data_IF_014231639870
#
_entry.id   IF_014231639870
#
_cell.length_a   1.000
_cell.length_b   1.000
_cell.length_c   1.000
_cell.angle_alpha   90.00
_cell.angle_beta   90.00
_cell.angle_gamma   90.00
#
_symmetry.space_group_name_H-M   'P 1'
#
loop_
_entity.id
_entity.type
_entity.pdbx_description
1 polymer ?
#
# COMPACT_ATOMS: atom_id res chain seq x y z
N UNK A 1 -2.43 18.80 -16.20
CA UNK A 1 -2.55 17.82 -16.31
C UNK A 1 -2.96 16.82 -15.29
N UNK A 2 -3.02 16.97 -13.89
CA UNK A 2 -3.31 16.43 -12.60
C UNK A 2 -5.07 16.98 -12.73
N UNK A 3 -5.64 16.17 -12.60
CA UNK A 3 -6.83 15.90 -12.85
C UNK A 3 -8.00 16.63 -11.89
N UNK A 4 -7.30 17.62 -11.47
CA UNK A 4 -7.99 18.34 -10.35
C UNK A 4 -9.33 18.47 -9.59
N UNK A 5 -9.94 18.95 -10.88
CA UNK A 5 -11.56 18.60 -11.09
C UNK A 5 -12.06 17.66 -10.71
N UNK A 6 -11.57 16.50 -11.08
CA UNK A 6 -12.25 15.15 -10.89
C UNK A 6 -11.43 14.72 -9.51
N UNK A 7 -10.47 14.76 -8.63
CA UNK A 7 -10.27 14.78 -7.32
C UNK A 7 -11.13 15.64 -6.83
N UNK A 8 -11.14 16.75 -6.73
CA UNK A 8 -12.03 17.70 -5.75
C UNK A 8 -14.03 16.88 -5.69
N UNK A 9 -13.81 15.64 -6.82
CA UNK A 9 -15.11 15.40 -6.22
C UNK A 9 -15.28 13.56 -5.29
N UNK A 10 -13.61 13.32 -4.92
CA UNK A 10 -14.04 11.93 -3.77
C UNK A 10 -13.98 12.64 -3.32
N UNK A 11 -15.08 11.77 -2.39
CA UNK A 11 -15.25 11.30 -0.61
C UNK A 11 -14.14 11.27 -0.01
N UNK A 12 -13.50 12.23 1.25
CA UNK A 12 -12.85 11.97 1.95
C UNK A 12 -13.26 12.28 3.37
N UNK A 13 -12.67 11.07 4.36
CA UNK A 13 -13.22 11.15 5.80
C UNK A 13 -12.12 10.56 6.56
N UNK A 14 -11.81 10.90 7.88
CA UNK A 14 -10.65 10.09 8.67
C UNK A 14 -11.82 9.30 9.25
N UNK A 15 -11.16 8.13 10.32
CA UNK A 15 -11.46 7.34 11.01
C UNK A 15 -10.65 7.42 11.89
N UNK A 16 -10.89 7.64 13.26
CA UNK A 16 -10.29 7.08 14.33
C UNK A 16 -10.09 5.26 14.76
N UNK A 17 -9.06 5.01 14.70
CA UNK A 17 -8.53 3.70 15.29
C UNK A 17 -7.35 3.78 16.41
N UNK A 18 -7.55 1.82 17.20
CA UNK A 18 -6.26 2.36 17.70
C UNK A 18 -4.62 2.10 17.43
N UNK A 19 -4.39 2.63 15.82
CA UNK A 19 -3.50 2.35 15.20
C UNK A 19 -3.40 3.96 14.51
N UNK A 20 -3.97 5.07 14.77
CA UNK A 20 -4.33 6.27 14.73
C UNK A 20 -5.46 6.48 13.83
N UNK A 21 -5.28 7.62 13.04
CA UNK A 21 -6.73 8.10 11.60
C UNK A 21 -6.10 7.70 10.60
N UNK A 22 -6.62 6.81 10.39
CA UNK A 22 -6.91 5.96 9.03
C UNK A 22 -7.92 7.61 7.97
N UNK A 23 -7.51 7.73 7.11
CA UNK A 23 -7.80 7.90 6.31
C UNK A 23 -8.41 7.46 5.17
N UNK A 24 -9.85 7.99 4.54
CA UNK A 24 -10.47 6.93 3.66
C UNK A 24 -10.80 7.90 2.84
N UNK A 25 -10.87 7.41 1.64
CA UNK A 25 -11.12 7.90 0.24
C UNK A 25 -11.98 7.12 -1.17
N UNK A 26 -12.99 7.43 -1.48
CA UNK A 26 -13.76 7.30 -2.46
C UNK A 26 -13.36 7.82 -3.60
N UNK A 27 -12.58 6.95 -4.36
CA UNK A 27 -12.19 7.77 -5.96
C UNK A 27 -12.93 7.58 -6.88
N UNK A 28 -13.28 8.57 -7.36
CA UNK A 28 -14.52 8.42 -8.12
C UNK A 28 -14.04 9.09 -9.78
N UNK A 29 -12.86 8.72 -9.75
CA UNK A 29 -11.93 9.13 -10.81
C UNK A 29 -10.53 7.72 -11.63
N UNK A 30 -11.37 6.72 -10.94
CA UNK A 30 -10.60 5.68 -11.19
C UNK A 30 -11.72 4.29 -11.21
N UNK A 31 -11.97 3.74 -12.48
CA UNK A 31 -12.59 2.64 -12.14
C UNK A 31 -11.94 1.51 -11.22
N UNK A 32 -12.83 0.89 -11.01
CA UNK A 32 -12.41 -0.44 -9.88
C UNK A 32 -11.96 -1.70 -10.82
N UNK A 33 -10.55 -2.00 -10.44
CA UNK A 33 -10.47 -3.75 -11.40
C UNK A 33 -10.00 -4.61 -10.06
N UNK A 34 -10.55 -6.28 -11.03
CA UNK A 34 -10.30 -7.12 -10.29
C UNK A 34 -8.63 -7.42 -10.28
N UNK A 35 -8.30 -7.98 -9.51
CA UNK A 35 -6.91 -8.37 -9.54
C UNK A 35 -6.48 -9.68 -10.41
N UNK A 36 -7.21 -10.10 -10.86
CA UNK A 36 -7.03 -11.39 -12.47
C UNK A 36 -7.09 -10.23 -13.46
N UNK A 37 -7.78 -9.17 -13.44
CA UNK A 37 -7.64 -8.19 -14.46
C UNK A 37 -6.33 -7.69 -14.72
N UNK A 38 -5.89 -7.16 -13.59
CA UNK A 38 -4.66 -6.55 -13.38
C UNK A 38 -3.30 -7.57 -13.57
N UNK A 39 -3.93 -8.95 -13.52
CA UNK A 39 -2.83 -9.78 -13.51
C UNK A 39 -2.97 -10.04 -14.87
N UNK A 40 -3.96 -10.17 -15.72
CA UNK A 40 -4.04 -10.42 -17.40
C UNK A 40 -3.56 -9.42 -18.33
N UNK A 41 -3.50 -8.30 -17.89
CA UNK A 41 -3.37 -6.69 -18.37
C UNK A 41 -1.28 -7.15 -18.16
N UNK A 42 -0.84 -7.54 -16.92
CA UNK A 42 0.28 -7.94 -17.19
C UNK A 42 0.97 -8.77 -18.09
N UNK A 43 0.44 -9.40 -18.53
CA UNK A 43 1.05 -10.53 -19.25
C UNK A 43 0.21 -10.06 -20.81
N UNK A 44 -0.05 -9.07 -21.17
CA UNK A 44 -0.74 -8.94 -22.36
C UNK A 44 0.71 -8.15 -23.48
N UNK A 45 0.79 -8.61 -24.64
CA UNK A 45 1.87 -8.28 -25.22
C UNK A 45 1.50 -7.22 -26.33
N UNK A 46 0.97 -6.17 -26.28
CA UNK A 46 0.82 -5.33 -27.59
C UNK A 46 1.21 -3.38 -26.93
N UNK A 47 2.04 -2.92 -26.98
CA UNK A 47 1.79 -1.31 -27.93
C UNK A 47 3.16 -1.24 -28.79
N UNK A 48 2.96 -0.77 -29.84
CA UNK A 48 4.38 0.11 -31.01
C UNK A 48 5.20 0.58 -30.02
N UNK A 49 4.60 2.11 -29.44
CA UNK A 49 5.24 2.88 -28.57
C UNK A 49 3.57 4.01 -27.76
N UNK A 50 3.67 4.59 -26.65
CA UNK A 50 4.47 4.17 -26.16
C UNK A 50 4.53 2.71 -25.56
N UNK A 51 5.59 2.19 -24.60
CA UNK A 51 5.28 0.62 -24.08
C UNK A 51 4.65 0.37 -23.12
N UNK A 52 4.58 1.55 -22.10
CA UNK A 52 3.58 1.17 -20.75
C UNK A 52 3.17 3.06 -20.22
N UNK A 53 2.64 3.19 -19.29
CA UNK A 53 1.69 4.54 -18.58
C UNK A 53 2.91 4.91 -18.42
N UNK A 54 4.34 5.03 -17.58
CA UNK A 54 4.89 5.53 -17.13
C UNK A 54 6.41 5.25 -18.19
N UNK A 55 6.49 5.19 -19.42
CA UNK A 55 7.57 5.52 -20.42
C UNK A 55 7.41 7.18 -20.47
N UNK A 56 9.18 7.47 -21.13
CA UNK A 56 9.17 9.09 -20.37
C UNK A 56 8.70 9.65 -21.91
N UNK A 57 8.35 8.75 -23.06
CA UNK A 57 7.74 9.03 -24.26
C UNK A 57 6.01 9.44 -23.93
N UNK A 58 5.45 9.36 -22.94
CA UNK A 58 4.28 10.17 -22.37
C UNK A 58 4.77 11.31 -22.36
N UNK A 59 4.69 11.55 -22.39
CA UNK A 59 5.63 13.12 -22.30
C UNK A 59 4.79 13.99 -23.29
N UNK A 60 4.02 14.90 -23.29
CA UNK A 60 3.65 15.41 -25.00
C UNK A 60 2.79 14.40 -25.82
N UNK A 61 2.62 13.01 -25.62
CA UNK A 61 2.01 11.94 -26.53
C UNK A 61 0.93 12.35 -26.49
N UNK A 62 -0.39 12.41 -27.75
CA UNK A 62 -1.16 12.73 -28.12
C UNK A 62 -2.74 11.62 -27.86
N UNK A 63 -1.93 10.79 -27.55
CA UNK A 63 -2.84 9.56 -27.39
C UNK A 63 -3.01 8.97 -28.78
N UNK A 64 -4.01 7.76 -28.27
CA UNK A 64 -4.74 6.90 -29.65
C UNK A 64 -6.45 6.19 -29.05
N UNK A 65 -6.83 5.87 -29.95
CA UNK A 65 -7.82 5.25 -29.29
C UNK A 65 -8.00 4.20 -28.08
N UNK A 66 -7.32 3.53 -28.14
CA UNK A 66 -6.87 2.84 -26.62
C UNK A 66 -5.98 3.18 -25.44
N UNK A 67 -5.14 4.18 -25.41
CA UNK A 67 -4.07 4.57 -25.04
C UNK A 67 -4.23 6.58 -24.87
N UNK A 68 -4.33 6.60 -23.77
CA UNK A 68 -4.48 8.35 -23.15
C UNK A 68 -3.76 9.27 -23.57
N UNK A 69 -4.09 11.04 -23.77
CA UNK A 69 -3.57 11.64 -24.35
C UNK A 69 -2.63 12.06 -22.95
N UNK A 70 -1.48 12.37 -23.31
CA UNK A 70 -0.28 12.55 -22.34
C UNK A 70 -0.02 14.56 -22.57
N UNK A 71 -0.12 15.01 -23.76
CA UNK A 71 0.28 16.38 -24.64
C UNK A 71 0.61 17.49 -23.24
N UNK A 72 -0.20 17.32 -22.16
CA UNK A 72 -0.02 18.39 -21.07
C UNK A 72 0.94 17.95 -19.94
N UNK A 73 1.56 16.45 -20.22
CA UNK A 73 2.10 15.66 -18.87
C UNK A 73 3.82 16.25 -19.30
N UNK A 74 4.17 16.28 -18.32
CA UNK A 74 5.71 16.94 -17.52
C UNK A 74 6.57 15.92 -17.11
N UNK A 75 7.73 15.63 -17.26
CA UNK A 75 8.63 15.11 -16.48
C UNK A 75 10.11 15.15 -16.04
N UNK A 76 10.37 15.63 -14.88
CA UNK A 76 11.77 16.01 -14.81
C UNK A 76 12.75 14.85 -14.72
N UNK A 77 13.79 15.50 -15.27
CA UNK A 77 14.67 14.13 -15.23
C UNK A 77 15.56 14.79 -14.23
N UNK A 78 15.95 13.54 -13.48
CA UNK A 78 16.94 13.46 -12.29
C UNK A 78 17.84 12.31 -12.47
N UNK A 79 18.70 12.32 -11.76
CA UNK A 79 19.71 11.27 -11.67
C UNK A 79 19.66 10.43 -10.25
N UNK A 80 19.52 8.84 -10.04
CA UNK A 80 19.65 8.39 -8.95
C UNK A 80 20.46 7.36 -8.96
N UNK A 81 21.91 7.34 -8.36
CA UNK A 81 22.88 6.15 -8.12
C UNK A 81 23.41 6.31 -9.76
N UNK A 82 23.52 6.84 -10.27
CA UNK A 82 24.20 7.37 -11.75
C UNK A 82 23.28 6.93 -12.75
N UNK A 83 22.17 6.24 -12.29
CA UNK A 83 21.16 5.86 -13.22
C UNK A 83 20.25 7.25 -13.87
N UNK A 84 19.73 7.18 -14.62
CA UNK A 84 18.67 8.12 -15.41
C UNK A 84 17.08 7.70 -15.09
N UNK A 85 16.31 8.89 -14.00
CA UNK A 85 15.31 8.99 -13.36
C UNK A 85 13.98 10.01 -14.03
N UNK A 86 12.72 9.44 -13.88
CA UNK A 86 12.42 11.12 -14.19
C UNK A 86 11.43 11.22 -13.09
N UNK A 87 10.75 12.12 -12.65
CA UNK A 87 9.80 12.58 -11.66
C UNK A 87 8.79 13.69 -12.13
N UNK A 88 7.22 12.94 -11.72
CA UNK A 88 6.31 13.80 -12.36
C UNK A 88 5.65 13.76 -10.95
N UNK A 89 4.19 14.20 -11.13
CA UNK A 89 2.96 14.50 -10.21
C UNK A 89 2.16 12.93 -10.50
N UNK A 90 1.79 12.65 -9.67
CA UNK A 90 0.26 11.72 -10.25
C UNK A 90 -0.54 12.46 -10.74
N UNK A 91 -0.97 11.77 -12.35
CA UNK A 91 -2.67 12.25 -13.09
C UNK A 91 -3.79 12.00 -12.40
N UNK A 92 -3.52 11.02 -10.88
CA UNK A 92 -4.33 10.63 -9.98
C UNK A 92 -4.54 10.60 -8.88
N UNK A 93 -3.91 11.91 -8.65
CA UNK A 93 -3.56 12.24 -6.68
C UNK A 93 -4.18 11.93 -6.41
N UNK A 94 -3.65 11.39 -4.92
CA UNK A 94 -4.57 10.66 -3.99
C UNK A 94 -4.71 12.06 -2.57
N UNK A 95 -3.46 12.60 -2.47
CA UNK A 95 -3.00 13.91 -1.63
C UNK A 95 -2.31 15.11 -2.44
N UNK A 96 -1.83 15.67 -2.07
CA UNK A 96 -1.36 16.85 -2.31
C UNK A 96 0.33 16.71 -2.44
N UNK A 97 0.49 17.09 -3.77
CA UNK A 97 2.42 16.60 -4.33
C UNK A 97 2.09 15.10 -4.51
N UNK A 98 1.21 14.52 -4.61
CA UNK A 98 1.60 13.16 -4.95
C UNK A 98 2.43 12.51 -6.10
N UNK A 99 3.67 12.09 -5.74
CA UNK A 99 4.26 11.84 -7.00
C UNK A 99 5.22 10.59 -7.31
N UNK A 100 5.09 10.54 -8.56
CA UNK A 100 5.80 8.98 -9.22
C UNK A 100 7.53 9.46 -9.78
N UNK A 101 8.18 8.75 -9.08
CA UNK A 101 9.42 8.20 -9.41
C UNK A 101 9.68 7.26 -10.41
N UNK A 102 10.36 7.54 -11.98
CA UNK A 102 10.23 6.62 -13.04
C UNK A 102 11.57 6.39 -13.67
N UNK A 103 11.61 4.90 -13.56
CA UNK A 103 13.19 4.64 -14.64
C UNK A 103 12.90 5.31 -15.81
N UNK A 104 13.75 5.95 -16.39
CA UNK A 104 14.30 5.93 -17.74
C UNK A 104 13.67 4.71 -18.64
N UNK A 105 14.82 3.81 -18.29
CA UNK A 105 14.92 2.22 -18.73
C UNK A 105 13.66 1.55 -18.26
N UNK A 106 12.69 1.23 -19.74
CA UNK A 106 11.53 0.37 -19.33
C UNK A 106 12.26 -0.70 -18.74
N UNK A 107 12.32 -0.97 -17.28
CA UNK A 107 12.71 -2.43 -16.92
C UNK A 107 11.51 -2.98 -15.84
N UNK A 108 11.17 -4.36 -15.11
CA UNK A 108 10.26 -4.56 -14.47
C UNK A 108 11.05 -4.10 -13.01
N UNK A 109 10.21 -3.61 -12.24
CA UNK A 109 10.22 -3.49 -10.89
C UNK A 109 10.64 -4.27 -9.90
N UNK A 110 12.14 -4.18 -8.90
CA UNK A 110 12.80 -4.85 -8.62
C UNK A 110 12.65 -3.91 -6.73
N UNK A 111 12.86 -5.60 -5.70
CA UNK A 111 13.49 -4.81 -4.11
C UNK A 111 14.57 -5.44 -3.75
N UNK A 112 15.58 -4.27 -3.82
CA UNK A 112 17.08 -4.71 -3.64
C UNK A 112 17.68 -3.87 -3.05
N UNK A 113 19.05 -3.98 -2.43
CA UNK A 113 19.93 -2.61 -1.98
C UNK A 113 20.07 -2.00 -2.71
N UNK A 114 19.89 -1.78 -4.28
CA UNK A 114 19.88 -0.46 -4.69
C UNK A 114 18.59 0.21 -4.90
N UNK A 115 17.07 -0.20 -4.67
CA UNK A 115 16.01 0.03 -4.06
C UNK A 115 16.14 0.91 -3.17
N UNK A 116 16.61 0.55 -1.76
CA UNK A 116 17.26 1.24 -1.16
C UNK A 116 17.84 2.51 -1.02
N UNK A 117 18.73 2.54 -1.42
CA UNK A 117 19.65 3.99 -1.77
C UNK A 117 18.85 4.24 -2.47
N UNK A 118 18.59 4.16 -3.44
CA UNK A 118 17.43 5.28 -4.10
C UNK A 118 16.33 6.02 -3.77
N UNK A 119 15.64 5.28 -3.20
CA UNK A 119 14.31 5.89 -2.51
C UNK A 119 15.16 6.87 -0.85
N UNK A 120 16.18 6.23 -0.13
CA UNK A 120 17.21 7.59 0.32
C UNK A 120 17.84 8.57 -0.02
N UNK A 121 18.36 8.45 -1.38
CA UNK A 121 18.72 9.75 -1.82
C UNK A 121 17.75 10.34 -2.28
N UNK A 122 16.52 9.56 -2.97
CA UNK A 122 15.82 11.29 -3.01
C UNK A 122 14.71 11.71 -1.83
N UNK A 123 14.87 11.53 -0.53
CA UNK A 123 14.41 11.67 0.72
C UNK A 123 15.24 12.56 0.83
N UNK A 124 16.65 12.82 0.73
CA UNK A 124 17.74 13.39 0.69
C UNK A 124 17.78 15.06 0.18
N UNK A 125 17.49 14.58 -1.63
CA UNK A 125 17.33 15.94 -1.77
C UNK A 125 15.97 16.57 -1.70
N UNK A 126 15.18 15.88 -1.27
CA UNK A 126 13.45 16.58 -0.97
C UNK A 126 13.21 15.77 0.24
N UNK A 127 13.49 16.42 1.54
CA UNK A 127 13.61 15.84 3.15
C UNK A 127 12.01 16.02 3.56
N UNK A 128 11.53 16.85 2.79
CA UNK A 128 9.66 17.47 3.02
C UNK A 128 9.05 15.93 2.17
N UNK A 129 9.28 14.84 1.41
CA UNK A 129 8.79 13.93 1.06
C UNK A 129 8.88 12.65 2.05
N UNK A 130 7.52 11.90 1.66
CA UNK A 130 8.33 10.76 1.72
C UNK A 130 8.40 9.58 0.34
N UNK A 131 9.04 8.54 0.43
CA UNK A 131 9.16 7.59 -1.52
C UNK A 131 8.99 6.73 -0.73
N UNK A 132 8.13 5.63 -1.28
CA UNK A 132 8.31 4.46 -1.26
C UNK A 132 7.95 3.40 -2.15
N UNK A 133 8.63 1.91 -2.58
CA UNK A 133 8.01 1.83 -3.54
C UNK A 133 6.73 0.14 -3.11
N UNK A 134 5.88 0.16 -4.59
CA UNK A 134 5.47 -0.89 -4.15
C UNK A 134 6.32 -2.02 -4.01
N UNK A 135 5.19 -3.51 -3.31
CA UNK A 135 5.92 -4.79 -3.53
C UNK A 135 6.74 -5.72 -5.02
N UNK A 136 7.39 -6.24 -5.37
CA UNK A 136 8.01 -6.62 -6.70
C UNK A 136 6.86 -8.52 -6.77
N UNK A 137 6.49 -8.49 -6.11
CA UNK A 137 5.69 -9.90 -6.48
C UNK A 137 4.22 -9.41 -6.67
N UNK A 138 3.57 -10.20 -7.31
CA UNK A 138 2.00 -10.11 -7.49
C UNK A 138 1.66 -10.71 -6.45
N UNK A 139 -0.02 -10.32 -6.08
CA UNK A 139 -0.95 -10.42 -5.01
C UNK A 139 -0.46 -9.72 -4.02
N UNK A 140 0.76 -8.94 -3.88
CA UNK A 140 1.06 -8.45 -2.58
C UNK A 140 1.54 -6.95 -3.24
N UNK A 141 1.03 -6.69 -4.71
CA UNK A 141 1.68 -5.29 -4.97
C UNK A 141 1.16 -4.67 -5.79
N UNK A 142 1.96 -3.48 -6.46
CA UNK A 142 1.34 -2.39 -6.93
C UNK A 142 0.82 -2.88 -8.63
N UNK A 143 -0.02 -1.91 -9.57
CA UNK A 143 -0.91 -2.09 -10.53
C UNK A 143 0.04 -2.04 -11.80
N UNK A 144 1.31 -1.67 -11.62
CA UNK A 144 2.74 -1.80 -12.73
C UNK A 144 3.68 -2.23 -12.63
N UNK A 145 3.98 -3.89 -12.45
CA UNK A 145 5.10 -4.16 -12.10
C UNK A 145 6.22 -4.51 -13.30
N UNK A 146 5.77 -4.13 -14.60
CA UNK A 146 6.60 -4.33 -15.36
C UNK A 146 8.04 -3.17 -15.70
N UNK A 147 7.19 -1.64 -15.13
CA UNK A 147 8.64 -0.53 -15.24
C UNK A 147 8.61 0.22 -13.89
N UNK A 148 9.72 -0.48 -13.50
CA UNK A 148 10.32 0.32 -11.91
C UNK A 148 10.07 1.40 -11.74
N UNK A 149 9.39 1.91 -10.86
CA UNK A 149 9.12 3.49 -10.03
C UNK A 149 8.98 3.53 -8.64
N UNK A 150 8.71 4.60 -8.25
CA UNK A 150 8.83 4.68 -6.51
C UNK A 150 7.56 6.13 -6.59
N UNK A 151 6.51 5.85 -5.43
CA UNK A 151 5.58 6.67 -5.35
C UNK A 151 5.95 7.62 -3.68
N UNK A 152 5.58 8.97 -3.96
CA UNK A 152 6.32 10.00 -3.19
C UNK A 152 5.47 11.13 -2.98
N UNK A 153 5.69 11.45 -2.24
CA UNK A 153 5.26 13.15 -2.21
C UNK A 153 4.84 14.21 -0.50
N UNK A 154 4.93 14.95 -0.38
CA UNK A 154 4.43 15.53 0.50
C UNK A 154 3.16 15.50 1.59
N UNK A 155 3.25 14.54 2.32
CA UNK A 155 2.09 13.97 3.04
C UNK A 155 2.82 13.00 4.56
N UNK A 156 1.96 12.86 5.10
CA UNK A 156 2.39 12.23 6.72
C UNK A 156 1.61 10.97 7.09
N UNK A 157 1.25 10.33 6.58
CA UNK A 157 0.48 9.02 6.85
C UNK A 157 0.16 8.70 8.24
N UNK A 158 -0.84 8.03 9.07
CA UNK A 158 -1.18 7.40 10.08
C UNK A 158 0.08 6.54 10.55
N UNK A 159 0.67 5.40 9.50
CA UNK A 159 1.52 4.97 9.49
C UNK A 159 3.22 5.80 10.06
N UNK A 160 3.49 6.76 9.49
CA UNK A 160 4.24 7.17 9.63
C UNK A 160 4.19 7.86 11.24
N UNK A 161 3.38 8.22 11.17
CA UNK A 161 3.30 8.69 12.94
C UNK A 161 3.10 7.65 14.21
N UNK A 162 2.74 6.73 13.74
CA UNK A 162 2.36 5.24 14.40
C UNK A 162 4.08 4.66 15.41
N UNK A 163 3.80 4.96 16.96
CA UNK A 163 5.34 4.43 17.19
C UNK A 163 5.64 3.43 17.46
N UNK A 164 6.71 3.21 17.35
CA UNK A 164 7.59 2.07 17.93
C UNK A 164 7.10 0.95 19.36
N UNK A 165 6.39 0.09 19.19
CA UNK A 165 6.27 -0.74 20.38
C UNK A 165 7.55 -1.24 20.85
N UNK A 166 8.13 -2.03 20.55
CA UNK A 166 9.25 -2.54 20.45
C UNK A 166 10.36 -2.50 20.01
N UNK A 167 11.63 -1.71 20.20
CA UNK A 167 12.88 -2.02 19.93
C UNK A 167 14.06 -3.12 20.33
N UNK A 168 14.65 -3.94 18.93
CA UNK A 168 15.88 -4.02 19.22
C UNK A 168 17.16 -3.81 18.53
N UNK A 169 17.74 -4.43 18.26
CA UNK A 169 19.07 -4.53 17.78
C UNK A 169 19.27 -5.70 16.89
N UNK A 170 19.62 -4.52 15.71
CA UNK A 170 20.66 -5.26 14.73
C UNK A 170 21.60 -5.99 14.46
N UNK A 171 22.32 -7.33 14.49
CA UNK A 171 23.47 -7.82 14.44
C UNK A 171 24.11 -7.08 13.06
N UNK A 172 25.28 -7.08 13.93
CA UNK A 172 26.62 -5.76 13.29
C UNK A 172 25.84 -4.42 12.31
N UNK A 173 24.69 -3.97 13.03
CA UNK A 173 24.57 -2.68 12.82
C UNK A 173 24.39 -1.66 13.95
N UNK A 174 25.39 -1.76 14.20
CA UNK A 174 25.06 -0.70 15.96
C UNK A 174 24.76 0.78 15.66
N UNK A 175 24.47 1.39 14.72
CA UNK A 175 23.97 2.80 14.36
C UNK A 175 23.23 2.99 13.45
N UNK A 176 22.55 1.83 13.89
CA UNK A 176 20.80 1.96 12.92
C UNK A 176 19.71 1.56 14.43
N UNK A 177 18.83 2.16 14.11
CA UNK A 177 17.55 1.53 15.53
C UNK A 177 17.04 0.82 14.49
N UNK A 178 16.16 0.17 15.19
CA UNK A 178 15.21 -0.92 14.77
C UNK A 178 14.15 -1.02 15.57
N UNK A 179 13.08 -1.29 15.19
CA UNK A 179 11.92 -1.45 15.80
C UNK A 179 10.80 -1.69 15.30
N UNK A 180 9.56 -2.74 16.04
CA UNK A 180 8.47 -2.87 15.86
C UNK A 180 7.77 -1.73 15.48
N UNK A 181 6.54 -1.50 14.54
CA UNK A 181 5.80 0.12 14.48
C UNK A 181 4.72 -0.87 14.85
N UNK A 182 3.24 0.07 15.86
CA UNK A 182 2.19 -0.63 16.07
C UNK A 182 1.42 -0.45 15.27
N UNK A 183 1.22 -1.04 14.03
CA UNK A 183 0.78 -1.06 12.96
C UNK A 183 0.17 -2.23 12.95
N UNK A 184 -1.17 -2.26 12.17
CA UNK A 184 -1.87 -3.56 11.50
C UNK A 184 -1.38 -4.34 10.66
N UNK A 185 -0.23 -4.17 9.97
CA UNK A 185 0.68 -5.19 9.31
C UNK A 185 2.19 -4.97 10.26
N UNK A 186 2.50 -6.24 9.62
CA UNK A 186 4.09 -6.33 9.95
C UNK A 186 5.20 -5.11 9.74
N UNK A 187 5.39 -4.38 10.64
CA UNK A 187 6.50 -3.26 9.72
C UNK A 187 7.65 -3.52 10.42
N UNK A 188 8.87 -2.83 10.25
CA UNK A 188 10.31 -2.86 10.89
C UNK A 188 10.35 -1.33 10.59
N UNK A 189 10.59 -0.68 11.40
CA UNK A 189 11.31 0.53 10.94
C UNK A 189 12.29 0.49 11.51
N UNK A 190 13.55 1.33 10.59
CA UNK A 190 14.84 1.51 10.71
C UNK A 190 15.34 3.03 11.03
N UNK A 191 16.12 4.10 11.94
CA UNK A 191 16.30 4.88 11.46
C UNK A 191 17.75 4.67 12.07
N UNK A 192 18.89 6.09 11.12
CA UNK A 192 19.85 6.11 10.66
C UNK A 192 20.12 7.77 10.55
N UNK A 193 21.67 8.27 10.67
CA UNK A 193 22.27 9.08 10.35
C UNK A 193 22.84 9.53 8.87
N UNK A 194 23.10 8.27 9.11
CA UNK A 194 23.88 7.56 7.95
C UNK A 194 23.11 6.83 6.26
N UNK A 195 22.69 6.82 5.61
CA UNK A 195 21.91 6.60 4.77
C UNK A 195 22.66 5.28 4.19
N UNK A 196 23.50 5.37 3.58
CA UNK A 196 24.56 3.66 3.55
C UNK A 196 24.17 2.28 4.36
N UNK A 197 24.63 3.02 5.94
CA UNK A 197 24.05 1.91 6.63
C UNK A 197 22.19 1.55 6.79
N UNK A 198 21.94 2.50 6.67
CA UNK A 198 20.38 2.29 6.73
C UNK A 198 19.93 1.66 5.39
N UNK A 199 20.56 1.76 4.91
CA UNK A 199 20.59 0.91 3.08
C UNK A 199 21.08 -0.32 3.34
N UNK A 200 21.97 -0.46 3.90
CA UNK A 200 22.72 -2.00 4.29
C UNK A 200 22.03 -3.02 5.50
N UNK A 201 21.33 -2.01 6.22
CA UNK A 201 20.56 -2.73 7.33
C UNK A 201 18.95 -3.18 6.47
N UNK A 202 18.91 -2.55 5.51
CA UNK A 202 17.17 -2.99 4.95
C UNK A 202 17.51 -3.78 4.28
N UNK A 203 18.76 -4.36 3.23
CA UNK A 203 19.08 -4.85 2.86
C UNK A 203 19.25 -6.92 3.42
N UNK A 204 19.69 -6.76 4.71
CA UNK A 204 19.83 -7.42 5.54
C UNK A 204 18.31 -8.11 5.75
N UNK A 205 17.65 -7.05 6.29
CA UNK A 205 16.29 -7.67 6.73
C UNK A 205 15.55 -8.56 5.64
N UNK A 206 15.53 -7.87 4.61
CA UNK A 206 15.42 -8.23 3.11
C UNK A 206 15.42 -9.69 2.80
N UNK A 207 17.00 -9.89 2.78
CA UNK A 207 17.65 -11.35 3.04
C UNK A 207 17.41 -12.29 3.95
N UNK A 208 16.95 -11.61 5.05
CA UNK A 208 16.78 -12.70 6.01
C UNK A 208 15.10 -12.91 6.21
N UNK A 209 14.54 -12.44 6.08
CA UNK A 209 13.01 -12.84 5.82
C UNK A 209 12.50 -13.26 4.33
N UNK A 210 13.15 -12.86 3.19
CA UNK A 210 13.05 -13.93 1.65
C UNK A 210 13.19 -15.22 2.03
N UNK A 211 14.08 -15.40 3.07
CA UNK A 211 14.71 -17.00 3.52
C UNK A 211 13.67 -17.96 4.62
N UNK A 212 13.19 -16.74 5.50
CA UNK A 212 12.66 -17.14 6.78
C UNK A 212 11.13 -17.94 6.41
N UNK A 213 10.93 -18.99 7.59
CA UNK A 213 9.74 -19.94 7.30
C UNK A 213 9.34 -20.10 8.38
N UNK A 214 8.16 -20.16 8.89
CA UNK A 214 7.19 -20.49 10.02
C UNK A 214 6.08 -20.95 10.09
N UNK A 215 5.74 -21.99 9.37
CA UNK A 215 4.63 -22.84 8.64
C UNK A 215 3.12 -22.87 10.10
N UNK A 216 3.77 -22.63 11.20
CA UNK A 216 3.31 -22.58 12.03
C UNK A 216 1.89 -21.21 12.20
N UNK A 217 2.17 -20.39 11.50
CA UNK A 217 1.61 -18.95 11.40
C UNK A 217 1.83 -19.18 9.54
N UNK A 218 1.83 -19.98 8.66
CA UNK A 218 1.60 -20.19 7.91
C UNK A 218 2.44 -19.14 6.57
N UNK A 219 3.51 -19.10 7.07
CA UNK A 219 4.58 -18.46 6.39
C UNK A 219 5.72 -19.34 5.97
N UNK A 220 5.34 -19.13 4.79
CA UNK A 220 6.18 -20.22 3.83
C UNK A 220 7.85 -19.36 2.98
N UNK A 221 8.98 -19.28 2.89
CA UNK A 221 9.47 -18.74 1.70
C UNK A 221 9.59 -18.91 0.28
N UNK A 222 9.15 -20.27 0.06
CA UNK A 222 9.38 -21.04 -0.96
C UNK A 222 8.01 -22.22 -1.15
N UNK A 223 7.68 -21.83 -2.33
CA UNK A 223 6.67 -23.46 -2.97
C UNK A 223 7.31 -24.07 -3.03
N UNK A 224 6.69 -25.22 -3.22
CA UNK A 224 7.89 -26.90 -3.21
C UNK A 224 8.54 -27.02 -5.07
N UNK A 225 7.95 -26.20 -5.91
CA UNK A 225 9.03 -25.85 -6.75
C UNK A 225 10.22 -24.93 -6.58
N UNK A 226 10.34 -24.79 -5.62
CA UNK A 226 11.43 -23.15 -5.49
C UNK A 226 10.62 -21.65 -5.33
N UNK A 227 9.45 -22.14 -6.25
CA UNK A 227 8.92 -19.91 -6.21
C UNK A 227 9.23 -19.13 -4.80
N UNK A 228 10.22 -18.14 -4.64
CA UNK A 228 9.74 -17.50 -3.64
C UNK A 228 8.69 -16.57 -3.33
N UNK A 229 8.10 -16.29 -2.26
CA UNK A 229 7.11 -15.79 -1.59
C UNK A 229 7.72 -14.66 -1.12
N UNK A 230 8.40 -14.18 -0.62
CA UNK A 230 8.45 -13.23 0.18
C UNK A 230 9.64 -11.88 -0.63
N UNK A 231 8.94 -10.57 0.22
CA UNK A 231 9.24 -9.23 -0.48
C UNK A 231 9.09 -8.41 1.17
N UNK A 232 9.26 -6.79 0.24
CA UNK A 232 8.91 -5.59 1.21
C UNK A 232 8.22 -4.85 0.74
N UNK A 233 7.62 -3.46 1.08
CA UNK A 233 7.20 -2.70 1.08
C UNK A 233 8.00 -1.73 1.51
N UNK A 234 9.20 -0.94 1.24
CA UNK A 234 9.92 0.02 1.91
C UNK A 234 9.16 1.10 1.91
N UNK A 235 9.93 2.06 2.91
CA UNK A 235 8.99 3.90 2.71
C UNK A 235 10.28 4.41 2.82
N UNK A 236 11.19 5.32 2.88
CA UNK A 236 11.72 6.48 3.02
C UNK A 236 11.39 7.80 4.02
N UNK A 237 12.08 8.30 4.68
CA UNK A 237 11.33 9.34 4.98
C UNK A 237 12.52 10.42 5.65
N UNK A 238 12.76 11.66 5.50
CA UNK A 238 13.42 12.38 6.87
C UNK A 238 12.55 12.45 7.89
N UNK A 239 13.63 12.52 9.15
CA UNK A 239 12.72 12.64 10.35
C UNK A 239 13.73 13.63 11.34
N UNK A 240 13.77 14.92 11.34
CA UNK A 240 14.92 15.79 11.16
C UNK A 240 16.13 15.76 10.52
N UNK A 241 17.16 15.23 11.45
CA UNK A 241 18.54 14.73 10.96
C UNK A 241 18.38 13.23 10.47
N UNK A 242 17.70 12.40 10.93
CA UNK A 242 17.36 10.91 10.78
C UNK A 242 17.53 10.74 9.49
N UNK A 243 17.44 9.59 8.86
CA UNK A 243 16.76 8.63 7.86
C UNK A 243 15.91 7.79 8.41
N UNK A 244 14.42 7.69 7.51
CA UNK A 244 13.98 6.45 8.18
C UNK A 244 13.86 5.90 7.09
N UNK A 245 13.83 4.52 7.47
CA UNK A 245 13.41 3.67 6.39
C UNK A 245 11.65 2.56 7.11
N UNK A 246 10.89 2.98 7.17
CA UNK A 246 9.71 1.63 7.19
C UNK A 246 10.16 0.67 6.35
N UNK A 247 9.89 -0.78 6.39
CA UNK A 247 9.75 -2.04 5.98
C UNK A 247 8.81 -3.08 6.56
N UNK A 248 7.32 -3.31 5.91
CA UNK A 248 6.26 -3.31 5.85
C UNK A 248 6.78 -4.70 5.35
N UNK A 249 6.85 -6.06 5.72
CA UNK A 249 6.77 -7.44 5.38
C UNK A 249 5.42 -7.97 4.33
N UNK A 250 5.78 -8.29 3.89
CA UNK A 250 5.22 -8.81 2.44
C UNK A 250 5.16 -10.27 2.09
N UNK A 251 4.27 -11.26 2.02
CA UNK A 251 4.17 -12.56 1.78
C UNK A 251 2.86 -12.70 0.80
N UNK A 252 3.10 -13.19 -0.49
CA UNK A 252 2.46 -13.94 -1.54
C UNK A 252 1.32 -15.04 -1.54
N UNK A 253 1.77 -16.27 -0.52
CA UNK A 253 1.22 -17.26 -0.48
C UNK A 253 -0.03 -17.43 -0.43
N UNK A 254 -0.60 -18.54 -1.54
CA UNK A 254 -2.26 -18.75 -1.45
C UNK A 254 -2.57 -20.09 -0.88
N UNK A 255 -3.60 -20.38 -0.08
CA UNK A 255 -4.29 -21.53 0.10
C UNK A 255 -5.27 -22.01 -0.71
N UNK A 256 -6.15 -22.93 -0.40
CA UNK A 256 -7.33 -23.51 -0.77
C UNK A 256 -8.24 -22.55 -0.22
N UNK A 257 -8.45 -22.37 1.15
CA UNK A 257 -9.03 -21.50 2.07
C UNK A 257 -9.28 -19.88 1.75
N UNK A 258 -7.85 -19.39 1.24
CA UNK A 258 -7.53 -18.28 0.45
C UNK A 258 -6.48 -18.24 -0.68
N UNK A 259 -7.27 -18.42 -1.64
CA UNK A 259 -7.20 -18.13 -3.52
C UNK A 259 -6.52 -17.04 -3.61
N UNK A 260 -7.04 -15.90 -3.09
CA UNK A 260 -6.51 -14.57 -3.52
C UNK A 260 -5.48 -14.44 -2.62
N UNK A 261 -4.93 -15.05 -1.92
CA UNK A 261 -3.50 -14.80 -0.50
C UNK A 261 -4.03 -15.09 0.30
N UNK A 262 -3.02 -15.47 1.34
CA UNK A 262 -3.37 -15.75 2.51
C UNK A 262 -3.09 -14.41 3.43
N UNK A 263 -1.81 -13.64 2.92
CA UNK A 263 -1.88 -12.49 3.60
C UNK A 263 -2.59 -10.90 2.60
N UNK A 264 -3.71 -11.63 2.51
CA UNK A 264 -4.72 -10.54 1.54
C UNK A 264 -6.14 -10.16 1.96
N UNK A 265 -6.95 -9.29 1.76
CA UNK A 265 -8.15 -9.06 2.31
C UNK A 265 -9.01 -10.18 1.83
N UNK A 266 -9.35 -10.80 2.67
CA UNK A 266 -10.30 -12.01 2.84
C UNK A 266 -11.71 -11.78 2.43
N UNK A 267 -12.45 -12.79 2.34
CA UNK A 267 -14.00 -12.58 1.53
C UNK A 267 -14.70 -11.61 2.32
N UNK A 268 -14.95 -11.59 3.44
CA UNK A 268 -15.52 -11.30 4.44
C UNK A 268 -15.44 -9.47 4.85
N UNK A 269 -14.23 -8.80 3.84
CA UNK A 269 -14.47 -7.32 3.88
C UNK A 269 -14.18 -6.98 2.62
N UNK A 270 -14.27 -7.86 1.49
CA UNK A 270 -14.46 -7.83 0.18
C UNK A 270 -15.48 -7.33 -0.19
N UNK A 271 -16.73 -6.81 0.97
CA UNK A 271 -17.99 -5.88 0.20
C UNK A 271 -17.48 -4.43 0.36
N UNK A 272 -16.07 -4.00 0.99
CA UNK A 272 -15.61 -2.86 0.99
C UNK A 272 -14.39 -2.63 -0.28
N UNK A 273 -13.43 -3.33 0.26
CA UNK A 273 -12.52 -3.57 -0.25
C UNK A 273 -11.77 -4.84 -1.29
N UNK A 274 -11.45 -5.18 -2.76
CA UNK A 274 -11.62 -6.26 -3.10
C UNK A 274 -10.14 -6.32 -3.91
N UNK A 275 -9.38 -4.86 -4.33
CA UNK A 275 -8.51 -5.14 -4.80
C UNK A 275 -7.05 -4.84 -4.06
N UNK A 276 -6.02 -5.57 -4.68
CA UNK A 276 -4.41 -5.56 -3.75
C UNK A 276 -4.42 -4.24 -2.87
N UNK A 277 -4.00 -4.56 -1.83
CA UNK A 277 -3.45 -3.50 -0.99
C UNK A 277 -1.89 -2.59 -1.23
N UNK A 278 -1.90 -1.91 -2.37
CA UNK A 278 -0.31 -1.34 -2.94
C UNK A 278 -0.20 -0.31 -1.69
N UNK A 279 1.31 0.27 -1.62
CA UNK A 279 2.12 1.24 -0.89
C UNK A 279 1.23 2.34 -0.08
N UNK A 280 0.04 3.16 -0.92
CA UNK A 280 -0.51 4.51 0.22
C UNK A 280 -1.22 3.56 0.95
N UNK A 281 -2.18 2.45 0.73
CA UNK A 281 -3.12 1.77 1.68
C UNK A 281 -2.10 1.54 2.79
N UNK A 282 -1.40 0.51 2.78
CA UNK A 282 0.02 0.29 3.40
C UNK A 282 0.17 0.99 4.60
N UNK A 283 0.13 2.78 4.15
CA UNK A 283 0.49 3.47 4.92
C UNK A 283 -0.80 3.92 5.88
N UNK A 284 -2.15 3.75 5.59
CA UNK A 284 -3.27 3.92 6.15
C UNK A 284 -4.21 4.74 5.34
N UNK A 285 -4.16 5.30 3.82
CA UNK A 285 -5.05 5.93 3.37
C UNK A 285 -5.95 4.91 2.12
N UNK A 286 -6.96 4.65 2.66
CA UNK A 286 -7.85 3.91 1.96
C UNK A 286 -8.47 4.47 0.62
N UNK A 287 -7.96 3.83 -0.48
CA UNK A 287 -8.41 4.35 -2.25
C UNK A 287 -9.56 3.49 -2.05
N UNK A 288 -11.10 3.75 -2.13
CA UNK A 288 -11.78 3.14 -2.19
C UNK A 288 -12.44 3.15 -3.52
N UNK A 289 -13.41 2.14 -4.00
CA UNK A 289 -13.85 2.09 -5.27
C UNK A 289 -15.39 2.89 -5.55
N UNK A 290 -15.64 3.74 -6.84
CA UNK A 290 -17.09 4.65 -6.77
C UNK A 290 -18.31 3.89 -6.55
N UNK A 291 -18.24 2.30 -6.63
CA UNK A 291 -19.55 1.71 -6.34
C UNK A 291 -20.10 1.74 -5.16
N UNK A 292 -18.90 2.20 -4.07
CA UNK A 292 -19.36 2.07 -2.62
C UNK A 292 -20.28 3.61 -2.33
N UNK A 293 -20.58 4.61 -3.17
CA UNK A 293 -21.05 5.92 -3.36
C UNK A 293 -22.71 5.20 -2.80
N UNK A 294 -22.96 4.82 -4.02
CA UNK A 294 -24.61 4.02 -3.73
C UNK A 294 -24.85 3.10 -3.12
N UNK A 295 -23.61 2.29 -2.83
CA UNK A 295 -23.54 1.08 -1.84
C UNK A 295 -24.32 1.44 -0.32
N UNK A 296 -23.18 2.51 -0.19
CA UNK A 296 -22.98 2.77 1.62
C UNK A 296 -24.82 3.70 1.45
N UNK A 297 -25.47 4.24 1.02
CA UNK A 297 -26.13 4.75 0.22
C UNK A 297 -27.65 3.96 0.90
N UNK A 298 -27.69 2.97 0.63
CA UNK A 298 -28.26 1.66 0.68
C UNK A 298 -28.26 1.39 2.21
N UNK A 299 -27.10 0.78 2.40
CA UNK A 299 -26.94 0.48 3.71
C UNK A 299 -27.21 1.13 5.18
N UNK A 300 -26.79 2.63 4.57
CA UNK A 300 -27.83 3.90 5.73
C UNK A 300 -29.08 3.42 5.88
N UNK A 301 -29.90 3.36 4.07
CA UNK A 301 -31.35 3.28 4.44
C UNK A 301 -31.85 1.96 5.41
N UNK A 302 -31.07 0.87 5.07
CA UNK A 302 -31.28 -0.50 5.67
C UNK A 302 -31.35 -0.27 7.65
N UNK A 303 -29.94 0.36 7.84
CA UNK A 303 -29.68 0.72 9.12
C UNK A 303 -30.73 1.63 9.83
N UNK A 304 -31.37 2.52 9.05
CA UNK A 304 -32.74 3.26 9.57
C UNK A 304 -34.20 2.89 9.24
N UNK A 305 -34.14 1.58 8.97
CA UNK A 305 -35.32 0.67 9.18
C UNK A 305 -36.50 1.30 7.68
N UNK A 306 -35.94 1.69 6.82
CA UNK A 306 -36.27 2.34 5.09
C UNK A 306 -35.99 1.14 4.06
N UNK A 307 -37.32 1.37 3.36
CA UNK A 307 -37.15 0.53 1.86
C UNK A 307 -35.84 0.75 1.61
N UNK A 308 -35.00 -0.33 0.99
CA UNK A 308 -33.39 -0.42 -0.04
C UNK A 308 -33.63 -1.48 -0.53
N UNK A 309 -32.49 -0.81 -1.49
CA UNK A 309 -32.16 -2.21 -2.58
C UNK A 309 -30.63 -2.51 -2.09
N UNK A 310 -30.54 -2.47 -0.66
CA UNK A 310 -28.77 -2.97 -0.05
C UNK A 310 -28.24 -4.26 -1.18
N UNK A 311 -27.00 -4.49 -1.64
CA UNK A 311 -26.72 -5.81 -2.08
C UNK A 311 -26.72 -6.78 -1.11
N UNK A 312 -26.90 -7.86 -1.55
CA UNK A 312 -26.45 -9.15 -0.77
C UNK A 312 -25.66 -9.21 0.26
N UNK A 313 -24.49 -8.82 -0.20
CA UNK A 313 -22.96 -9.30 -0.09
C UNK A 313 -22.92 -8.13 1.19
N UNK A 314 -23.63 -7.18 1.20
CA UNK A 314 -23.77 -6.06 2.54
C UNK A 314 -24.39 -6.74 3.85
N UNK A 315 -25.47 -7.63 3.71
CA UNK A 315 -26.44 -7.85 4.91
C UNK A 315 -25.94 -8.07 6.22
N UNK A 316 -24.78 -9.11 5.89
CA UNK A 316 -24.27 -9.78 7.41
C UNK A 316 -23.51 -8.49 8.00
N UNK A 317 -22.68 -7.93 7.11
CA UNK A 317 -22.22 -6.52 8.11
C UNK A 317 -23.23 -5.18 8.55
N UNK A 318 -24.25 -5.34 7.52
CA UNK A 318 -25.16 -4.12 7.94
C UNK A 318 -26.05 -5.00 9.42
N UNK A 319 -26.05 -6.25 9.10
CA UNK A 319 -26.92 -6.37 10.56
C UNK A 319 -26.36 -6.69 11.89
N UNK A 320 -24.77 -6.60 11.80
CA UNK A 320 -23.79 -7.04 13.29
C UNK A 320 -23.25 -5.13 13.27
N UNK A 321 -23.64 -4.22 12.64
CA UNK A 321 -23.05 -2.91 12.62
C UNK A 321 -24.56 -2.47 13.37
N UNK A 322 -25.97 -2.88 12.69
CA UNK A 322 -27.34 -2.32 13.43
C UNK A 322 -27.72 -3.22 15.20
N UNK A 323 -27.16 -4.07 15.13
CA UNK A 323 -26.90 -4.97 15.95
C UNK A 323 -26.03 -3.89 17.61
N UNK A 324 -25.23 -3.44 17.07
CA UNK A 324 -24.00 -3.12 17.20
C UNK A 324 -24.03 -1.35 17.95
N UNK A 325 -25.13 -1.08 17.46
CA UNK A 325 -25.61 0.54 17.68
C UNK A 325 -27.61 0.65 17.57
N UNK A 326 -28.07 0.06 19.05
CA UNK A 326 -29.35 0.30 19.00
C UNK A 326 -30.05 1.64 19.45
N UNK A 327 -29.02 2.24 19.09
CA UNK A 327 -29.39 4.18 19.52
C UNK A 327 -29.08 4.59 18.68
N UNK A 328 -28.95 3.97 16.84
CA UNK A 328 -29.00 4.28 15.52
C UNK A 328 -30.10 5.05 15.58
N UNK A 329 -29.81 6.36 14.79
CA UNK A 329 -30.68 7.66 14.24
C UNK A 329 -29.92 8.00 13.15
N UNK A 330 -31.37 8.54 12.34
CA UNK A 330 -30.93 9.45 11.13
C UNK A 330 -29.61 10.55 11.18
N UNK A 331 -29.34 10.87 12.50
CA UNK A 331 -28.55 11.79 13.04
C UNK A 331 -27.41 11.51 13.22
N UNK A 332 -26.89 10.14 13.30
CA UNK A 332 -26.08 10.00 13.70
C UNK A 332 -25.15 8.97 12.65
N UNK A 333 -26.21 8.31 11.54
CA UNK A 333 -26.16 7.02 11.04
C UNK A 333 -24.59 7.04 9.88
N UNK A 334 -24.28 8.37 9.32
CA UNK A 334 -23.65 8.59 8.21
C UNK A 334 -22.15 8.48 8.96
N UNK A 335 -21.93 8.73 10.45
CA UNK A 335 -20.83 8.56 11.11
C UNK A 335 -20.68 7.51 11.49
N UNK A 336 -21.83 6.72 12.02
CA UNK A 336 -21.37 5.24 12.29
C UNK A 336 -20.80 4.87 11.10
N UNK A 337 -21.74 4.84 9.90
CA UNK A 337 -21.03 4.41 8.77
C UNK A 337 -19.63 4.27 8.35
N UNK A 338 -19.58 5.41 8.19
CA UNK A 338 -18.20 5.84 7.97
C UNK A 338 -17.01 5.35 8.77
N UNK A 339 -17.10 5.21 10.13
CA UNK A 339 -16.63 5.08 11.41
C UNK A 339 -16.07 3.77 10.94
N UNK A 340 -17.89 2.82 10.53
CA UNK A 340 -17.74 1.13 10.41
C UNK A 340 -16.70 0.71 9.28
N UNK A 341 -16.91 1.79 8.13
CA UNK A 341 -16.24 1.69 6.89
C UNK A 341 -14.77 1.61 7.15
N UNK A 342 -14.43 2.62 7.94
CA UNK A 342 -12.87 2.53 8.43
C UNK A 342 -12.37 1.51 9.13
N UNK A 343 -13.09 0.83 9.87
CA UNK A 343 -13.03 -0.34 10.93
C UNK A 343 -12.66 -1.45 9.86
N UNK A 344 -13.51 -1.51 8.93
CA UNK A 344 -13.28 -2.92 7.94
C UNK A 344 -12.07 -2.65 7.54
N UNK A 345 -11.60 -1.33 6.93
CA UNK A 345 -10.36 -1.13 6.36
C UNK A 345 -8.70 -1.25 6.99
N UNK A 346 -9.18 -1.29 8.91
CA UNK A 346 -8.06 -1.48 9.72
C UNK A 346 -8.00 -2.89 9.63
N UNK A 347 -9.30 -4.33 9.47
CA UNK A 347 -9.37 -5.20 9.04
C UNK A 347 -8.76 -5.82 8.17
N UNK A 348 -8.35 -5.20 6.44
CA UNK A 348 -7.97 -5.09 5.55
C UNK A 348 -6.48 -4.95 5.98
N UNK A 349 -6.18 -4.18 6.27
CA UNK A 349 -4.94 -4.26 6.85
C UNK A 349 -3.84 -5.38 7.99
N UNK A 350 -4.77 -5.57 8.79
CA UNK A 350 -4.90 -6.38 9.78
C UNK A 350 -4.43 -7.99 8.66
N UNK A 351 -5.84 -8.17 7.59
CA UNK A 351 -5.87 -9.65 6.77
C UNK A 351 -4.21 -9.30 6.29
N UNK A 352 -3.76 -8.48 5.65
CA UNK A 352 -2.35 -8.20 4.98
C UNK A 352 -1.63 -8.57 5.85
N UNK A 353 -1.26 -8.25 7.41
CA UNK A 353 -0.19 -8.34 8.03
C UNK A 353 0.82 -9.63 8.46
N UNK A 354 1.45 -10.92 7.56
CA UNK A 354 2.42 -11.91 8.09
C UNK A 354 2.17 -12.30 8.89
N UNK A 355 2.67 -11.73 9.94
CA UNK A 355 2.78 -11.90 11.64
C UNK A 355 1.17 -11.09 12.24
N UNK A 356 0.09 -12.33 12.48
CA UNK A 356 -1.28 -11.59 12.92
C UNK A 356 -0.82 -10.77 14.12
N UNK A 357 -1.57 -9.65 15.16
CA UNK A 357 -1.64 -9.04 16.03
C UNK A 357 -1.65 -9.42 17.07
N UNK A 358 -2.18 -10.88 17.07
CA UNK A 358 -2.62 -11.61 18.28
C UNK A 358 -1.37 -12.60 18.86
N UNK A 359 -1.80 -13.25 19.83
CA UNK A 359 -0.57 -13.77 20.95
C UNK A 359 0.79 -14.61 20.00
N UNK A 360 0.08 -15.62 19.00
CA UNK A 360 0.53 -16.40 17.79
C UNK A 360 1.86 -15.42 17.49
N UNK A 361 0.40 -14.47 16.37
CA UNK A 361 1.50 -13.86 15.51
C UNK A 361 2.37 -13.07 16.27
N UNK A 362 2.31 -12.46 17.21
CA UNK A 362 3.27 -11.56 18.56
C UNK A 362 4.40 -12.06 18.71
N UNK A 363 4.11 -13.88 19.11
CA UNK A 363 5.52 -14.70 19.13
C UNK A 363 6.12 -15.29 18.21
N UNK A 364 5.27 -15.33 17.16
CA UNK A 364 6.28 -15.59 15.72
C UNK A 364 7.56 -14.18 15.07
N UNK A 365 6.68 -13.35 15.61
CA UNK A 365 6.91 -12.09 14.92
C UNK A 365 8.84 -11.67 15.86
N UNK A 366 8.33 -12.11 16.91
CA UNK A 366 9.33 -11.91 18.09
C UNK A 366 10.62 -13.02 17.20
N UNK A 367 10.07 -14.46 17.01
CA UNK A 367 11.27 -15.22 16.53
C UNK A 367 11.60 -14.58 15.25
N UNK A 368 11.31 -14.73 14.50
CA UNK A 368 11.85 -13.67 13.18
C UNK A 368 12.62 -12.60 14.02
N UNK A 369 12.57 -11.56 15.03
CA UNK A 369 13.29 -10.74 15.38
C UNK A 369 14.50 -10.97 15.62
N UNK A 370 14.70 -12.00 16.43
CA UNK A 370 15.75 -12.82 17.55
C UNK A 370 16.45 -13.65 16.45
N UNK A 371 16.46 -13.21 15.72
CA UNK A 371 17.06 -14.02 14.04
C UNK A 371 17.67 -12.61 13.49
N UNK A 372 17.55 -11.71 13.79
CA UNK A 372 18.05 -10.24 12.49
C UNK A 372 19.54 -9.65 13.55
#
# INVERSE_FOLDING_TARGET
YIKTRSIAKNIVFPVKTEYGDLEITINLSKPEKDPKQIAAEGKSSQVDYPKCMLCLENEGYQGRINYPARANHRIIRMNLDHEAWGFQYSPYAYYNEHSIFLSLEHRPMKIDLQTFSRLLQIVEVMPHYFVGSNADLPIVGGSILSHDHYQGGRHEFAMAKAAVEKEFSLTGSADVTAGIVKWPMSVIRLQAKDKQKLALASDYILAQWRNYSDPTVSINAFSIDGTPHHTVTPIARKKGDLFEMDLVLRDNNISEEHPDGIFHPHKNVQHIKKENIGLIEVMGLAVLPPRLVPELKEVAKYLLDQPNQMADYHHVWADQLKAAHPNLTEANAEEILQEAVGHVFAEVLAHAGVFKPDAAGKAAFQTFIDQL
#
